data_IF_764190579345
#
_entry.id   IF_764190579345
#
_cell.length_a   1.000
_cell.length_b   1.000
_cell.length_c   1.000
_cell.angle_alpha   90.00
_cell.angle_beta   90.00
_cell.angle_gamma   90.00
#
_symmetry.space_group_name_H-M   'P 1'
#
loop_
_entity.id
_entity.type
_entity.pdbx_description
1 polymer ?
#
# COMPACT_ATOMS: atom_id res chain seq x y z
N UNK A 1 8.45 21.61 -19.21
CA UNK A 1 7.04 21.63 -19.01
C UNK A 1 6.36 20.95 -17.88
N UNK A 2 5.78 22.03 -17.00
CA UNK A 2 5.21 21.23 -15.46
C UNK A 2 4.46 20.71 -15.35
N UNK A 3 4.84 19.37 -15.13
CA UNK A 3 3.32 18.49 -15.51
C UNK A 3 2.22 18.91 -14.33
N UNK A 4 1.28 18.51 -14.70
CA UNK A 4 -0.11 18.92 -14.43
C UNK A 4 0.12 18.62 -12.55
N UNK A 5 0.01 19.47 -11.85
CA UNK A 5 0.10 18.63 -10.12
C UNK A 5 -1.25 18.34 -9.82
N UNK A 6 -1.64 17.22 -9.85
CA UNK A 6 -2.40 16.35 -9.18
C UNK A 6 -3.14 17.13 -7.78
N UNK A 7 -4.33 17.46 -7.47
CA UNK A 7 -4.72 17.82 -6.23
C UNK A 7 -4.79 17.01 -5.47
N UNK A 8 -4.84 17.62 -3.66
CA UNK A 8 -4.78 16.39 -3.14
C UNK A 8 -6.00 15.39 -2.91
N UNK A 9 -7.28 15.98 -3.48
CA UNK A 9 -8.62 15.29 -3.43
C UNK A 9 -8.16 14.01 -3.77
N UNK A 10 -7.58 14.06 -5.62
CA UNK A 10 -7.76 13.17 -6.59
C UNK A 10 -5.83 11.90 -5.74
N UNK A 11 -4.91 12.39 -5.52
CA UNK A 11 -4.15 12.48 -5.16
C UNK A 11 -4.51 10.88 -3.46
N UNK A 12 -5.64 11.37 -2.86
CA UNK A 12 -6.33 9.86 -1.99
C UNK A 12 -7.01 9.40 -2.64
N UNK A 13 -7.58 9.58 -3.87
CA UNK A 13 -8.81 8.93 -4.38
C UNK A 13 -7.73 7.87 -5.25
N UNK A 14 -6.79 7.93 -6.07
CA UNK A 14 -5.68 7.17 -6.72
C UNK A 14 -5.14 6.79 -5.43
N UNK A 15 -4.93 6.95 -4.18
CA UNK A 15 -4.46 5.88 -3.30
C UNK A 15 -5.35 4.74 -2.86
N UNK A 16 -6.88 5.18 -2.46
CA UNK A 16 -7.86 4.46 -2.32
C UNK A 16 -7.79 3.36 -3.59
N UNK A 17 -7.56 3.38 -4.67
CA UNK A 17 -8.01 2.46 -5.73
C UNK A 17 -6.85 1.98 -5.90
N UNK A 18 -5.40 2.28 -5.63
CA UNK A 18 -4.42 0.91 -5.52
C UNK A 18 -4.78 0.25 -4.53
N UNK A 19 -4.94 0.54 -3.18
CA UNK A 19 -5.16 -0.25 -1.97
C UNK A 19 -6.45 -1.22 -2.41
N UNK A 20 -7.46 -1.27 -3.47
CA UNK A 20 -8.68 -1.56 -3.33
C UNK A 20 -8.49 -2.68 -4.35
N UNK A 21 -7.42 -2.57 -5.61
CA UNK A 21 -6.82 -3.17 -6.87
C UNK A 21 -6.04 -4.41 -6.56
N UNK A 22 -5.80 -4.74 -4.85
CA UNK A 22 -5.18 -5.58 -4.29
C UNK A 22 -3.66 -6.07 -5.46
N UNK A 23 -3.31 -5.08 -6.34
CA UNK A 23 -1.91 -4.83 -6.74
C UNK A 23 -0.76 -4.33 -5.70
N UNK A 24 0.04 -4.79 -5.76
CA UNK A 24 0.90 -4.17 -4.59
C UNK A 24 1.21 -2.49 -5.50
N UNK A 25 1.95 -1.44 -4.41
CA UNK A 25 1.48 -0.02 -4.93
C UNK A 25 2.42 0.43 -5.98
N UNK A 26 3.93 -0.47 -6.00
CA UNK A 26 4.34 -0.63 -7.24
C UNK A 26 4.06 -0.82 -8.61
N UNK A 27 3.66 -2.11 -8.66
CA UNK A 27 2.82 -3.07 -10.12
C UNK A 27 1.92 -1.70 -9.98
N UNK A 28 0.75 -1.07 -10.09
CA UNK A 28 -0.44 -0.53 -9.84
C UNK A 28 0.03 0.92 -10.36
N UNK A 29 1.40 1.50 -9.57
CA UNK A 29 1.78 2.87 -9.92
C UNK A 29 1.92 2.23 -11.36
N UNK A 30 3.35 1.76 -11.95
CA UNK A 30 3.78 1.01 -13.13
C UNK A 30 2.08 0.89 -14.36
N UNK A 31 1.07 0.10 -13.75
CA UNK A 31 0.19 0.60 -14.52
C UNK A 31 -0.40 1.13 -14.68
N UNK A 32 -0.47 2.19 -14.12
CA UNK A 32 -1.29 3.97 -14.03
C UNK A 32 -0.39 4.82 -14.45
N UNK A 33 0.75 4.79 -15.32
CA UNK A 33 2.24 5.56 -15.32
C UNK A 33 2.29 6.68 -14.24
N UNK A 34 2.09 6.41 -12.80
CA UNK A 34 2.54 6.79 -11.68
C UNK A 34 4.10 6.80 -11.04
N UNK A 35 5.31 7.41 -11.42
CA UNK A 35 6.38 6.88 -10.46
C UNK A 35 5.94 6.65 -9.36
N UNK A 36 6.70 5.34 -8.42
CA UNK A 36 6.60 4.88 -7.45
C UNK A 36 6.87 6.28 -6.30
N UNK A 37 8.04 7.07 -6.65
CA UNK A 37 8.26 7.74 -5.91
C UNK A 37 7.52 8.82 -5.60
N UNK A 38 6.97 9.69 -6.81
CA UNK A 38 5.78 10.33 -6.31
C UNK A 38 4.03 9.66 -5.99
N UNK A 39 4.06 8.79 -5.61
CA UNK A 39 3.03 8.24 -5.31
C UNK A 39 3.54 7.92 -3.91
N UNK A 40 4.71 7.56 -3.26
CA UNK A 40 5.01 7.65 -1.75
C UNK A 40 5.01 9.03 -1.66
N UNK A 41 5.22 9.91 -1.86
CA UNK A 41 5.12 11.38 -1.76
C UNK A 41 4.05 12.03 -1.40
N UNK A 42 3.08 11.14 -2.34
CA UNK A 42 1.77 11.58 -2.35
C UNK A 42 1.29 11.03 -0.51
N UNK A 43 1.51 9.83 -0.42
CA UNK A 43 1.25 9.13 0.78
C UNK A 43 1.63 9.98 2.09
N UNK A 44 2.82 10.53 2.18
CA UNK A 44 4.02 10.47 2.87
C UNK A 44 2.95 12.14 3.20
N UNK A 45 2.76 12.76 2.16
CA UNK A 45 2.40 14.30 2.32
C UNK A 45 1.02 14.35 3.03
N UNK A 46 -0.12 13.36 2.74
CA UNK A 46 -1.42 13.22 3.30
C UNK A 46 -1.50 13.03 4.39
N UNK A 47 -0.67 11.49 5.03
CA UNK A 47 -0.36 11.38 6.49
C UNK A 47 0.49 12.52 7.74
N UNK A 48 0.83 13.49 6.95
CA UNK A 48 1.37 14.78 7.49
C UNK A 48 0.43 15.83 7.82
N UNK A 49 -0.42 16.23 6.70
CA UNK A 49 -1.79 16.45 6.56
C UNK A 49 -2.70 16.91 7.75
N UNK A 50 -2.86 15.42 8.40
CA UNK A 50 -4.03 15.21 9.24
C UNK A 50 -4.85 14.83 8.82
N UNK A 51 -4.44 14.80 7.26
CA UNK A 51 -6.38 14.04 6.45
C UNK A 51 -5.92 12.85 6.38
N UNK A 52 -7.31 11.73 6.53
CA UNK A 52 -7.03 10.60 6.56
C UNK A 52 -6.75 9.51 6.94
N UNK A 53 -7.87 8.52 7.65
CA UNK A 53 -7.37 7.45 7.72
C UNK A 53 -6.66 6.65 6.28
N UNK A 54 -5.84 6.74 6.27
CA UNK A 54 -4.94 5.58 4.68
C UNK A 54 -4.91 4.58 5.06
N UNK A 55 -5.37 3.98 4.37
CA UNK A 55 -5.17 2.30 4.94
C UNK A 55 -3.84 2.26 4.94
N UNK A 56 -3.50 0.53 4.99
CA UNK A 56 -2.38 -0.24 5.17
C UNK A 56 -1.62 -0.30 3.84
N UNK A 57 -0.62 -0.53 3.52
CA UNK A 57 0.21 -0.75 2.23
C UNK A 57 -0.14 -1.96 1.78
N UNK A 58 -0.11 -1.79 0.64
CA UNK A 58 -0.79 -3.54 -0.02
C UNK A 58 0.64 -3.63 -0.32
N UNK A 59 0.60 -5.38 0.31
CA UNK A 59 2.54 -5.62 0.52
C UNK A 59 2.95 -6.13 2.23
N UNK A 60 2.00 -4.84 3.10
CA UNK A 60 2.14 -5.10 4.50
C UNK A 60 0.78 -5.67 4.78
N UNK A 61 0.24 -6.75 4.09
CA UNK A 61 -0.71 -7.65 5.02
C UNK A 61 0.30 -8.58 5.94
N UNK A 62 0.31 -7.81 7.22
CA UNK A 62 0.92 -9.01 7.61
C UNK A 62 -0.25 -10.08 7.73
N UNK A 63 -0.23 -10.65 6.53
CA UNK A 63 -1.05 -12.35 7.06
C UNK A 63 -0.88 -12.73 8.17
N UNK A 64 -2.41 -12.27 8.88
CA UNK A 64 -2.29 -12.67 10.33
C UNK A 64 -1.59 -14.58 9.87
N UNK A 65 -0.99 -14.82 10.53
CA UNK A 65 0.25 -16.24 10.47
C UNK A 65 -1.50 -17.39 10.58
N UNK A 66 -1.16 -17.53 9.18
CA UNK A 66 -2.15 -18.30 8.34
C UNK A 66 -2.10 -19.69 9.61
N UNK A 67 -2.74 -19.67 10.43
CA UNK A 67 -2.19 -21.06 11.70
C UNK A 67 -1.36 -22.33 11.06
N UNK A 68 -0.13 -21.56 11.56
CA UNK A 68 0.73 -22.59 11.54
C UNK A 68 0.98 -23.99 12.27
N UNK A 69 0.40 -24.86 11.73
CA UNK A 69 -0.07 -25.92 12.80
C UNK A 69 1.62 -27.00 13.34
N UNK A 70 1.71 -26.28 14.15
CA UNK A 70 3.07 -26.83 14.83
C UNK A 70 2.67 -28.41 15.46
N UNK A 71 2.95 -29.69 14.66
CA UNK A 71 2.91 -31.09 14.90
C UNK A 71 3.66 -31.23 16.10
N UNK A 72 3.91 -31.51 16.94
CA UNK A 72 4.37 -31.81 18.24
C UNK A 72 5.22 -33.52 17.34
N UNK A 73 6.57 -33.27 17.53
CA UNK A 73 7.19 -34.37 17.43
C UNK A 73 7.51 -34.79 18.73
N UNK A 74 7.13 -35.96 18.87
CA UNK A 74 7.48 -36.56 20.19
C UNK A 74 9.52 -37.54 19.81
N UNK A 75 10.35 -37.47 20.43
CA UNK A 75 11.28 -37.88 20.60
C UNK A 75 11.21 -38.72 21.29
N UNK A 76 11.24 -40.44 21.05
CA UNK A 76 11.54 -41.23 21.94
C UNK A 76 13.03 -41.59 22.30
N UNK A 77 13.40 -41.59 23.14
CA UNK A 77 14.67 -42.03 23.68
C UNK A 77 14.64 -43.84 23.42
#
# INVERSE_FOLDING_TARGET
MRSKRIPAEEQYRLIMECRQSGLTDHQWCVEHDIKPGTFYNWVKRLRQKGCVDLPASTGRSYRAPENQEVVRVDFHD
#
